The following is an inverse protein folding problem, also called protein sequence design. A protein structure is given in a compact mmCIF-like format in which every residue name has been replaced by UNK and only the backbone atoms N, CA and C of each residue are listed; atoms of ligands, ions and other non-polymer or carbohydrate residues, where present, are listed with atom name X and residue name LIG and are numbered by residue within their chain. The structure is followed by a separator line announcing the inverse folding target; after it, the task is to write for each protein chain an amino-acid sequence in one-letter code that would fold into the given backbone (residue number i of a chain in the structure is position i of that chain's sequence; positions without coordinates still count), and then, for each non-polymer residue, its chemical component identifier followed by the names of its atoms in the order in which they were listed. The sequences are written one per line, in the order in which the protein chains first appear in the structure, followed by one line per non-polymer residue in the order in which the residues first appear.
data_IF_941799244305
#
_entry.id   IF_941799244305
#
_cell.length_a   1.000
_cell.length_b   1.000
_cell.length_c   1.000
_cell.angle_alpha   90.00
_cell.angle_beta   90.00
_cell.angle_gamma   90.00
#
_symmetry.space_group_name_H-M   'P 1'
#
loop_
_entity.id
_entity.type
_entity.pdbx_description
1 polymer ?
#
# COMPACT_ATOMS: atom_id res chain seq x y z
N UNK A 1 -8.22 -24.56 22.12
CA UNK A 1 -7.29 -25.56 22.74
C UNK A 1 -7.74 -24.53 24.30
N UNK A 2 -8.23 -25.01 25.16
CA UNK A 2 -8.29 -24.44 26.46
C UNK A 2 -6.89 -24.45 27.09
N UNK A 3 -6.36 -23.44 27.45
CA UNK A 3 -4.65 -23.54 28.01
C UNK A 3 -5.46 -23.67 29.53
N UNK A 4 -5.10 -24.52 30.35
CA UNK A 4 -5.25 -25.20 31.70
C UNK A 4 -4.75 -24.00 32.28
N UNK A 5 -5.66 -23.14 33.17
CA UNK A 5 -5.78 -21.89 33.60
C UNK A 5 -4.63 -21.98 35.13
N UNK A 6 -4.85 -23.55 35.85
CA UNK A 6 -4.13 -24.27 36.79
C UNK A 6 -2.35 -24.16 36.64
N UNK A 7 -2.01 -24.77 35.49
CA UNK A 7 -0.59 -24.62 34.74
C UNK A 7 -0.20 -23.43 34.32
N UNK A 8 -0.69 -22.21 33.97
CA UNK A 8 -0.32 -21.13 33.52
C UNK A 8 -1.08 -19.65 33.72
N UNK A 9 -1.56 -19.19 35.16
CA UNK A 9 -2.26 -18.09 35.99
C UNK A 9 -1.71 -16.50 35.23
N UNK A 10 -0.73 -16.48 34.82
CA UNK A 10 -0.29 -15.50 33.93
C UNK A 10 -0.82 -15.65 32.61
N UNK A 11 -1.13 -16.30 32.09
CA UNK A 11 -1.81 -17.15 30.14
C UNK A 11 -3.38 -17.02 30.43
N UNK A 12 -3.31 -16.18 30.92
CA UNK A 12 -5.02 -16.50 31.13
C UNK A 12 -5.74 -16.16 29.24
N UNK A 13 -6.02 -16.90 28.59
CA UNK A 13 -6.79 -16.57 27.16
C UNK A 13 -8.02 -15.61 27.82
N UNK A 14 -8.10 -14.40 28.21
CA UNK A 14 -9.53 -14.09 28.56
C UNK A 14 -10.84 -13.76 27.57
N UNK A 15 -10.68 -13.88 26.52
CA UNK A 15 -11.43 -13.96 25.37
C UNK A 15 -11.55 -15.44 24.47
N UNK A 16 -12.89 -16.02 24.91
CA UNK A 16 -13.08 -17.47 23.97
C UNK A 16 -13.90 -16.44 22.71
N UNK A 17 -12.57 -16.59 21.78
CA UNK A 17 -13.23 -16.75 20.27
C UNK A 17 -13.71 -15.28 19.82
N UNK A 18 -12.36 -14.03 20.06
CA UNK A 18 -12.31 -13.34 18.79
C UNK A 18 -11.77 -13.89 17.96
N UNK A 19 -12.76 -13.09 17.07
CA UNK A 19 -12.23 -13.34 15.51
C UNK A 19 -12.71 -12.17 14.54
N UNK A 20 -11.90 -12.68 13.18
CA UNK A 20 -11.87 -11.57 12.64
C UNK A 20 -12.84 -12.33 11.12
N UNK A 21 -13.10 -11.46 10.01
CA UNK A 21 -13.39 -11.50 9.00
C UNK A 21 -12.03 -12.54 7.88
N UNK A 22 -12.28 -13.27 7.30
CA UNK A 22 -11.78 -13.78 6.32
C UNK A 22 -10.73 -13.55 5.84
N UNK A 23 -10.86 -11.97 5.08
CA UNK A 23 -10.11 -11.19 4.17
C UNK A 23 -9.35 -10.31 5.37
N UNK A 24 -9.18 -10.73 6.23
CA UNK A 24 -8.30 -9.63 7.12
C UNK A 24 -7.00 -10.06 7.21
N UNK A 25 -5.63 -9.10 6.75
CA UNK A 25 -4.40 -9.49 6.57
C UNK A 25 -4.17 -9.65 8.04
N UNK A 26 -3.42 -10.36 7.82
CA UNK A 26 -2.53 -11.23 9.04
C UNK A 26 -0.75 -10.91 8.50
N UNK A 27 -0.20 -10.40 9.37
CA UNK A 27 0.96 -9.83 9.45
C UNK A 27 1.77 -10.81 9.55
N UNK A 28 2.47 -11.71 8.90
CA UNK A 28 3.03 -13.23 8.80
C UNK A 28 4.70 -13.10 8.46
N UNK A 29 5.69 -14.05 8.92
CA UNK A 29 6.91 -14.44 8.16
C UNK A 29 6.66 -14.45 6.89
N UNK A 30 5.57 -14.76 6.14
CA UNK A 30 5.36 -14.75 4.84
C UNK A 30 4.74 -13.46 4.08
N UNK A 31 4.57 -12.41 5.09
CA UNK A 31 3.99 -11.15 4.56
C UNK A 31 2.83 -10.85 5.20
N UNK A 32 1.62 -10.37 4.10
CA UNK A 32 0.58 -9.82 4.45
C UNK A 32 -0.42 -10.92 4.04
N UNK A 33 -0.90 -11.73 4.74
CA UNK A 33 -1.84 -13.04 3.87
C UNK A 33 -2.97 -13.14 4.79
N UNK A 34 -4.07 -12.98 3.94
CA UNK A 34 -5.63 -13.07 4.73
C UNK A 34 -5.95 -14.08 5.22
N UNK A 35 -6.52 -14.17 6.40
CA UNK A 35 -7.45 -15.02 7.84
C UNK A 35 -7.38 -16.33 6.60
N UNK A 36 -8.45 -16.30 5.63
CA UNK A 36 -8.83 -17.15 4.97
C UNK A 36 -8.06 -18.16 4.80
N UNK A 37 -7.16 -17.77 3.93
CA UNK A 37 -6.22 -18.71 3.28
C UNK A 37 -5.07 -19.50 4.72
N UNK A 38 -4.78 -18.57 5.58
CA UNK A 38 -4.17 -19.16 6.77
C UNK A 38 -5.04 -20.52 6.84
N UNK A 39 -6.21 -20.22 7.09
CA UNK A 39 -7.36 -21.24 7.65
C UNK A 39 -6.99 -22.14 6.79
N UNK A 40 -7.00 -21.82 5.50
CA UNK A 40 -6.92 -23.23 4.05
C UNK A 40 -5.68 -23.87 4.03
N UNK A 41 -4.83 -23.24 4.38
CA UNK A 41 -3.38 -24.18 4.98
C UNK A 41 -3.43 -24.56 6.25
N UNK A 42 -3.74 -24.35 6.82
CA UNK A 42 -4.04 -25.51 8.20
C UNK A 42 -2.74 -25.42 9.16
N UNK A 43 -1.87 -24.36 9.35
CA UNK A 43 -0.67 -24.97 9.95
C UNK A 43 -0.34 -23.58 10.66
N UNK A 44 0.24 -23.82 12.24
CA UNK A 44 1.30 -22.68 12.73
C UNK A 44 1.41 -21.96 11.74
N UNK A 45 1.65 -20.56 12.14
CA UNK A 45 2.67 -19.73 11.49
C UNK A 45 3.39 -18.78 12.67
N UNK A 46 4.11 -18.27 12.45
CA UNK A 46 5.11 -16.92 12.99
C UNK A 46 3.86 -15.73 12.66
N UNK A 47 3.66 -15.09 13.14
CA UNK A 47 3.39 -13.98 13.25
C UNK A 47 3.09 -12.63 14.01
N UNK A 48 3.77 -11.40 13.24
CA UNK A 48 4.49 -10.18 13.82
C UNK A 48 3.63 -9.29 15.03
N UNK A 49 4.25 -9.59 16.04
CA UNK A 49 3.88 -8.88 17.41
C UNK A 49 4.05 -7.37 17.51
N UNK A 50 3.04 -6.64 17.97
CA UNK A 50 3.69 -5.19 18.31
C UNK A 50 4.36 -5.21 19.65
N UNK A 51 5.50 -4.09 19.48
CA UNK A 51 6.80 -4.04 20.08
C UNK A 51 6.34 -3.75 21.97
N UNK A 52 4.59 -3.37 21.88
CA UNK A 52 4.53 -3.17 23.15
C UNK A 52 4.69 -3.87 24.09
N UNK A 53 3.92 -5.31 23.22
CA UNK A 53 3.58 -6.72 23.85
C UNK A 53 4.77 -8.01 23.78
N UNK A 54 5.91 -7.33 22.89
CA UNK A 54 7.24 -8.58 22.76
C UNK A 54 7.92 -7.66 22.20
N UNK A 55 9.66 -8.10 22.60
CA UNK A 55 11.03 -7.65 22.18
C UNK A 55 11.26 -8.39 20.63
N UNK A 56 10.58 -9.63 20.79
CA UNK A 56 11.03 -10.16 19.43
C UNK A 56 10.01 -9.86 18.34
N UNK A 57 9.96 -9.67 17.92
CA UNK A 57 9.14 -9.28 16.14
C UNK A 57 8.04 -10.41 15.82
N UNK A 58 8.52 -11.66 15.49
CA UNK A 58 7.83 -12.96 15.11
C UNK A 58 7.50 -13.46 16.12
N UNK A 59 6.08 -14.23 16.38
CA UNK A 59 5.82 -14.97 17.41
C UNK A 59 4.96 -16.18 16.85
N UNK A 60 5.44 -17.61 17.50
CA UNK A 60 4.23 -18.87 16.41
C UNK A 60 3.01 -18.71 17.13
N UNK A 61 2.16 -18.54 16.41
CA UNK A 61 0.81 -18.66 16.49
C UNK A 61 0.20 -19.90 16.07
N UNK A 62 -0.54 -20.57 16.88
CA UNK A 62 -1.58 -21.71 16.21
C UNK A 62 -1.84 -21.82 14.99
N UNK A 63 -2.62 -22.52 14.28
CA UNK A 63 -2.94 -22.03 12.89
C UNK A 63 -4.74 -21.78 13.76
N UNK A 64 -4.98 -21.18 11.88
CA UNK A 64 -6.58 -20.10 12.11
C UNK A 64 -7.36 -21.15 11.81
N UNK A 65 -8.50 -21.23 13.06
CA UNK A 65 -9.46 -21.75 12.55
C UNK A 65 -11.01 -21.12 12.45
N UNK A 66 -11.76 -21.77 11.69
CA UNK A 66 -13.25 -20.94 11.41
C UNK A 66 -13.88 -21.74 12.70
N UNK A 67 -14.74 -20.49 13.02
CA UNK A 67 -16.03 -19.85 14.12
C UNK A 67 -17.53 -20.30 13.80
N UNK A 68 -17.28 -19.90 12.34
CA UNK A 68 -18.99 -20.30 12.11
C UNK A 68 -19.28 -18.68 11.36
N UNK A 69 -20.84 -18.45 11.36
CA UNK A 69 -21.03 -17.31 10.65
C UNK A 69 -21.82 -16.85 12.06
N UNK A 70 -20.89 -15.32 12.21
CA UNK A 70 -20.97 -14.77 13.18
C UNK A 70 -21.80 -12.94 12.92
N UNK A 71 -21.96 -12.22 13.31
CA UNK A 71 -22.82 -10.74 13.50
C UNK A 71 -21.05 -10.09 13.39
N UNK A 72 -20.96 -9.38 12.59
CA UNK A 72 -19.38 -8.61 12.91
C UNK A 72 -19.57 -6.97 13.45
N UNK A 73 -18.86 -6.53 13.61
CA UNK A 73 -18.66 -5.21 13.66
C UNK A 73 -17.43 -4.16 12.47
N UNK A 74 -18.03 -3.39 12.06
CA UNK A 74 -16.78 -2.68 11.16
C UNK A 74 -16.47 -1.36 12.49
N UNK A 75 -14.92 -1.58 12.51
CA UNK A 75 -14.44 -0.44 13.44
C UNK A 75 -13.41 0.25 12.58
N UNK A 76 -13.57 1.61 12.23
CA UNK A 76 -13.12 2.58 11.59
C UNK A 76 -12.36 3.53 12.49
N UNK A 77 -11.30 4.12 11.58
CA UNK A 77 -10.46 5.36 12.55
C UNK A 77 -10.24 6.34 11.66
N UNK A 78 -9.82 7.48 12.63
CA UNK A 78 -9.70 9.04 11.86
C UNK A 78 -8.56 8.89 10.76
N UNK A 79 -7.41 7.40 11.15
CA UNK A 79 -6.52 7.26 10.01
C UNK A 79 -6.85 6.92 8.98
N UNK A 80 -8.22 6.31 8.82
CA UNK A 80 -8.61 5.69 7.63
C UNK A 80 -8.53 3.62 8.07
N UNK A 81 -8.31 3.75 9.03
CA UNK A 81 -7.72 2.17 9.17
C UNK A 81 -9.04 1.59 9.34
N UNK A 82 -9.65 0.36 8.51
CA UNK A 82 -10.76 -0.64 9.16
C UNK A 82 -10.10 -1.77 9.29
N UNK A 83 -11.01 -2.76 10.23
CA UNK A 83 -11.01 -3.87 10.47
C UNK A 83 -12.51 -3.99 11.18
N UNK A 84 -12.90 -5.77 10.39
CA UNK A 84 -13.87 -6.32 10.96
C UNK A 84 -13.85 -7.43 11.87
N UNK A 85 -14.57 -7.67 12.56
CA UNK A 85 -14.29 -8.14 13.67
C UNK A 85 -16.16 -8.15 14.84
N UNK A 86 -15.78 -9.46 15.69
CA UNK A 86 -16.80 -9.72 16.69
C UNK A 86 -17.06 -8.59 17.61
N UNK A 87 -18.14 -8.52 18.14
CA UNK A 87 -18.29 -7.65 19.07
C UNK A 87 -17.29 -7.88 20.58
N UNK A 88 -17.44 -9.18 21.04
CA UNK A 88 -16.49 -9.35 21.90
C UNK A 88 -14.88 -9.81 21.11
N UNK A 89 -14.51 -9.48 20.24
CA UNK A 89 -12.79 -8.75 19.48
C UNK A 89 -12.34 -8.28 20.93
N UNK A 90 -11.31 -7.99 21.22
CA UNK A 90 -10.00 -7.40 22.09
C UNK A 90 -9.28 -6.61 21.16
N UNK A 91 -9.40 -5.32 21.19
CA UNK A 91 -8.66 -4.54 20.57
C UNK A 91 -7.78 -3.71 21.88
N UNK A 92 -6.26 -3.60 21.56
CA UNK A 92 -5.52 -3.04 22.49
C UNK A 92 -5.57 -1.28 22.48
N UNK A 93 -5.87 -0.50 23.39
CA UNK A 93 -6.39 0.90 23.93
C UNK A 93 -4.95 1.21 25.11
N UNK A 94 -5.10 2.46 25.17
CA UNK A 94 -4.05 3.25 26.22
C UNK A 94 -4.30 2.61 27.51
N UNK A 95 -5.57 2.10 27.77
CA UNK A 95 -6.11 1.35 29.22
C UNK A 95 -6.43 0.19 29.17
N UNK A 96 -5.49 -0.32 28.17
CA UNK A 96 -5.52 -2.00 28.34
C UNK A 96 -6.61 -2.44 26.89
N UNK A 97 -6.83 -3.95 27.08
CA UNK A 97 -7.69 -4.66 26.31
C UNK A 97 -9.53 -4.45 26.47
N UNK A 98 -9.62 -3.77 25.42
CA UNK A 98 -11.43 -3.29 25.09
C UNK A 98 -12.06 -4.32 24.12
N UNK A 99 -12.87 -5.01 24.58
CA UNK A 99 -14.08 -5.33 23.63
C UNK A 99 -14.33 -4.66 22.56
N UNK A 100 -14.48 -4.96 21.19
CA UNK A 100 -14.80 -3.97 20.04
C UNK A 100 -16.02 -3.04 20.72
N UNK A 101 -17.12 -4.13 21.15
CA UNK A 101 -18.57 -3.64 21.24
C UNK A 101 -18.44 -2.37 22.14
N UNK A 102 -17.36 -2.19 23.46
CA UNK A 102 -17.12 -1.26 24.47
C UNK A 102 -16.52 0.23 23.71
N UNK A 103 -15.72 -0.37 22.73
CA UNK A 103 -15.18 0.83 21.67
C UNK A 103 -16.37 2.23 21.19
N UNK A 104 -15.89 3.54 21.54
CA UNK A 104 -16.60 4.55 21.04
C UNK A 104 -15.61 5.65 20.54
N UNK A 105 -16.50 6.44 19.79
CA UNK A 105 -15.71 7.78 18.49
C UNK A 105 -14.88 8.09 19.51
N UNK A 106 -13.67 8.65 19.39
CA UNK A 106 -12.62 8.85 19.76
C UNK A 106 -11.61 8.16 20.79
N UNK A 107 -12.01 6.95 21.50
CA UNK A 107 -11.23 6.28 22.08
C UNK A 107 -9.95 5.75 21.13
N UNK A 108 -8.47 5.61 21.79
CA UNK A 108 -7.70 5.55 21.30
C UNK A 108 -7.18 3.89 21.23
N UNK A 109 -7.21 3.52 19.70
CA UNK A 109 -6.47 2.28 19.31
C UNK A 109 -5.13 1.80 19.36
N UNK A 110 -4.34 1.37 19.54
CA UNK A 110 -2.80 0.87 19.13
C UNK A 110 -2.57 0.27 17.74
N UNK A 111 -1.97 0.89 16.87
CA UNK A 111 -1.61 0.23 15.59
C UNK A 111 0.01 -0.05 15.83
N UNK A 112 0.15 -1.28 14.59
CA UNK A 112 1.63 -1.77 14.63
C UNK A 112 2.90 -0.54 14.69
N UNK A 113 3.52 -0.92 15.71
CA UNK A 113 4.72 0.00 16.04
C UNK A 113 6.32 0.19 15.90
N UNK A 114 6.13 -0.98 14.71
CA UNK A 114 7.58 -1.52 14.67
C UNK A 114 7.27 -2.08 12.80
N UNK A 115 8.89 -2.16 11.96
CA UNK A 115 8.58 -2.81 11.40
C UNK A 115 8.42 -4.31 11.19
N UNK A 116 7.45 -4.79 10.58
CA UNK A 116 7.24 -5.95 10.62
C UNK A 116 7.91 -6.88 9.43
N UNK A 117 7.49 -8.22 9.18
CA UNK A 117 8.00 -9.14 8.54
C UNK A 117 7.62 -9.19 6.62
N UNK A 118 8.18 -9.50 5.91
CA UNK A 118 7.99 -9.96 4.55
C UNK A 118 8.62 -11.52 4.10
N UNK A 119 7.94 -11.48 2.84
CA UNK A 119 8.14 -12.68 2.38
C UNK A 119 9.04 -12.80 1.65
N UNK A 120 10.22 -14.33 0.98
CA UNK A 120 11.28 -14.71 1.02
C UNK A 120 11.33 -14.37 -0.75
N UNK A 121 10.18 -14.28 -1.40
CA UNK A 121 10.39 -14.18 -2.98
C UNK A 121 9.93 -12.70 -3.70
N UNK A 122 10.61 -12.58 -4.67
CA UNK A 122 10.07 -11.34 -5.33
C UNK A 122 11.72 -10.64 -5.38
N UNK A 123 11.90 -9.55 -6.06
CA UNK A 123 12.87 -8.37 -6.92
C UNK A 123 12.65 -6.81 -6.49
N UNK A 124 13.59 -6.12 -5.87
CA UNK A 124 13.02 -4.72 -6.13
C UNK A 124 12.40 -4.69 -8.07
N UNK A 125 13.04 -5.07 -8.85
CA UNK A 125 12.53 -5.03 -9.88
C UNK A 125 11.30 -5.11 -10.17
N UNK A 126 10.73 -6.31 -9.80
CA UNK A 126 9.61 -6.92 -10.26
C UNK A 126 8.49 -5.57 -8.90
N UNK A 127 8.82 -5.16 -7.88
CA UNK A 127 8.22 -4.60 -7.35
C UNK A 127 8.15 -3.01 -8.05
N UNK A 128 9.37 -2.26 -8.42
CA UNK A 128 9.19 -1.19 -9.81
C UNK A 128 8.23 -1.33 -10.69
N UNK A 129 8.66 -2.46 -11.40
CA UNK A 129 7.65 -2.68 -12.94
C UNK A 129 6.20 -2.79 -11.93
N UNK A 130 5.80 -3.19 -11.17
CA UNK A 130 4.27 -3.40 -11.17
C UNK A 130 3.56 -1.99 -9.79
N UNK A 131 4.68 -1.10 -9.62
CA UNK A 131 4.47 -0.10 -8.70
C UNK A 131 4.37 0.99 -10.21
N UNK A 132 5.04 1.28 -10.67
CA UNK A 132 4.62 1.72 -12.37
C UNK A 132 3.48 1.63 -13.13
N UNK A 133 3.53 0.32 -13.34
CA UNK A 133 1.83 -0.20 -13.88
C UNK A 133 0.74 0.20 -13.09
N UNK A 134 0.75 0.12 -11.55
CA UNK A 134 -0.07 0.54 -10.80
C UNK A 134 -0.33 2.22 -11.02
N UNK A 135 0.70 2.75 -11.03
CA UNK A 135 0.51 4.42 -11.33
C UNK A 135 -0.15 4.84 -12.75
N UNK A 136 1.42 5.00 -13.72
CA UNK A 136 1.51 5.57 -14.75
C UNK A 136 1.27 4.51 -15.99
N UNK A 137 0.92 3.54 -15.79
CA UNK A 137 0.97 1.97 -16.33
C UNK A 137 -0.93 1.63 -16.71
N UNK A 138 -0.81 0.65 -17.71
CA UNK A 138 -2.26 0.26 -18.06
C UNK A 138 -2.10 -1.29 -18.75
N UNK A 139 -3.14 -2.00 -18.47
CA UNK A 139 -3.30 -2.95 -19.06
C UNK A 139 -4.34 -2.86 -20.51
N UNK A 140 -3.85 -3.64 -21.50
CA UNK A 140 -4.56 -3.67 -22.45
C UNK A 140 -5.26 -5.01 -22.87
N UNK A 141 -6.62 -5.27 -22.10
CA UNK A 141 -6.94 -6.74 -22.62
C UNK A 141 -7.07 -7.20 -23.58
N UNK A 142 -8.09 -6.44 -24.03
CA UNK A 142 -7.91 -6.98 -25.69
C UNK A 142 -6.56 -7.05 -26.47
N UNK A 143 -5.71 -6.79 -26.27
CA UNK A 143 -4.33 -7.12 -27.11
C UNK A 143 -3.47 -7.69 -26.41
N UNK A 144 -3.60 -8.07 -24.90
CA UNK A 144 -3.16 -8.80 -24.07
C UNK A 144 -1.41 -8.18 -23.84
N UNK A 145 -1.89 -7.27 -23.69
CA UNK A 145 -0.29 -6.15 -23.40
C UNK A 145 -0.30 -4.92 -21.98
N UNK A 146 0.84 -5.24 -21.54
CA UNK A 146 1.08 -4.13 -20.51
C UNK A 146 1.36 -2.95 -21.01
N UNK A 147 1.47 -1.79 -20.66
CA UNK A 147 2.27 -0.76 -20.98
C UNK A 147 2.32 0.04 -19.66
N UNK A 148 3.38 0.81 -19.42
CA UNK A 148 4.29 1.55 -19.07
C UNK A 148 4.53 3.00 -19.77
N UNK A 149 4.40 3.78 -19.04
CA UNK A 149 3.99 5.28 -19.77
C UNK A 149 4.82 6.17 -19.12
N UNK A 150 6.09 7.13 -19.49
CA UNK A 150 7.06 7.96 -18.85
C UNK A 150 6.60 9.33 -19.70
N UNK A 151 6.58 10.28 -18.46
CA UNK A 151 5.94 11.46 -19.49
C UNK A 151 7.19 12.72 -18.55
N UNK A 152 7.42 13.79 -19.63
CA UNK A 152 8.22 15.11 -19.01
C UNK A 152 9.80 14.17 -18.42
N UNK A 153 9.82 14.75 -17.11
CA UNK A 153 10.85 14.58 -16.42
C UNK A 153 11.06 12.49 -15.99
N UNK A 154 10.10 11.64 -15.98
CA UNK A 154 9.51 10.58 -15.50
C UNK A 154 10.72 9.72 -16.93
N UNK A 155 10.36 10.40 -17.89
CA UNK A 155 11.39 10.08 -19.49
C UNK A 155 12.68 9.42 -19.32
N UNK A 156 13.38 10.18 -18.04
CA UNK A 156 14.72 10.11 -17.98
C UNK A 156 14.77 8.19 -16.81
N UNK A 157 13.61 7.87 -16.55
CA UNK A 157 13.42 6.38 -16.10
C UNK A 157 13.67 5.31 -16.62
N UNK A 158 13.33 5.70 -18.02
CA UNK A 158 12.79 4.45 -19.13
C UNK A 158 13.88 3.46 -19.10
N UNK A 159 14.32 3.89 -19.39
CA UNK A 159 15.93 3.00 -19.93
C UNK A 159 16.07 1.70 -19.02
N UNK A 160 16.30 2.29 -17.50
CA UNK A 160 16.31 1.78 -16.31
C UNK A 160 15.13 0.45 -16.24
N UNK A 161 13.67 1.18 -16.45
CA UNK A 161 12.81 0.21 -16.50
C UNK A 161 12.53 -0.39 -17.65
N UNK A 162 12.85 -0.53 -18.75
CA UNK A 162 13.29 -1.39 -19.83
C UNK A 162 14.54 -2.63 -19.22
N UNK A 163 15.29 -1.87 -18.78
CA UNK A 163 16.68 -3.28 -18.33
C UNK A 163 15.96 -4.32 -16.99
N UNK A 164 14.84 -3.64 -16.31
CA UNK A 164 14.23 -4.19 -14.98
C UNK A 164 12.78 -5.16 -15.82
N UNK A 165 12.28 -4.75 -16.90
CA UNK A 165 11.45 -5.46 -17.28
C UNK A 165 12.26 -6.66 -18.38
N UNK A 166 13.04 -6.81 -18.77
CA UNK A 166 13.75 -7.64 -19.29
C UNK A 166 14.61 -8.39 -18.72
N UNK A 167 14.93 -8.28 -17.67
CA UNK A 167 15.51 -9.45 -16.50
C UNK A 167 14.55 -9.70 -15.59
N UNK A 168 13.28 -9.55 -15.91
CA UNK A 168 11.88 -10.35 -14.95
C UNK A 168 11.25 -10.93 -16.18
N UNK A 169 10.81 -10.43 -17.04
CA UNK A 169 10.00 -11.11 -18.31
C UNK A 169 11.04 -11.58 -19.23
N UNK A 170 11.62 -12.74 -19.05
CA UNK A 170 12.62 -13.32 -20.30
C UNK A 170 12.00 -14.04 -21.51
N UNK A 171 12.53 -13.97 -22.64
CA UNK A 171 11.70 -14.87 -23.58
C UNK A 171 11.64 -16.32 -23.29
N UNK A 172 10.86 -17.06 -24.11
CA UNK A 172 10.94 -18.68 -23.70
C UNK A 172 12.21 -19.28 -24.19
N UNK A 173 12.79 -20.29 -23.61
CA UNK A 173 13.79 -21.04 -24.11
C UNK A 173 13.46 -21.26 -25.37
N UNK A 174 14.72 -20.95 -26.61
CA UNK A 174 14.35 -21.11 -28.12
C UNK A 174 13.84 -20.81 -28.71
N UNK A 175 13.16 -19.31 -28.30
CA UNK A 175 12.65 -18.10 -29.38
C UNK A 175 13.83 -17.64 -29.38
N UNK A 176 13.67 -16.62 -30.51
CA UNK A 176 14.82 -15.39 -30.74
C UNK A 176 14.40 -14.55 -29.35
N UNK A 177 15.50 -13.90 -28.45
CA UNK A 177 15.23 -13.16 -27.32
C UNK A 177 15.20 -11.85 -27.94
N UNK A 178 14.34 -10.92 -28.39
CA UNK A 178 14.09 -9.89 -28.68
C UNK A 178 14.06 -8.53 -27.55
N UNK A 179 14.84 -7.78 -27.46
CA UNK A 179 15.26 -7.45 -25.69
C UNK A 179 13.69 -5.95 -25.98
N UNK A 180 12.83 -5.42 -24.75
CA UNK A 180 11.98 -4.72 -24.63
C UNK A 180 12.59 -3.46 -24.88
N UNK A 181 12.39 -2.78 -26.03
CA UNK A 181 13.20 -1.49 -25.92
C UNK A 181 11.85 -0.58 -25.27
N UNK A 182 12.27 0.65 -24.83
CA UNK A 182 11.77 1.83 -25.11
C UNK A 182 11.27 3.15 -26.29
N UNK A 183 10.10 3.05 -26.33
CA UNK A 183 9.17 3.64 -27.60
C UNK A 183 9.55 5.09 -27.30
N UNK A 184 9.79 5.92 -28.34
CA UNK A 184 9.38 7.22 -28.34
C UNK A 184 7.89 8.17 -28.87
N UNK A 185 7.55 8.44 -28.25
CA UNK A 185 5.98 9.50 -29.09
C UNK A 185 6.14 10.84 -29.22
N UNK A 186 6.16 11.95 -30.02
CA UNK A 186 6.43 12.81 -30.41
C UNK A 186 4.69 13.32 -29.94
N UNK A 187 4.25 13.74 -29.07
CA UNK A 187 2.83 14.66 -28.66
C UNK A 187 3.16 16.23 -28.86
N UNK A 188 2.42 16.82 -29.57
CA UNK A 188 2.38 18.09 -30.13
C UNK A 188 1.20 18.49 -29.07
N UNK A 189 1.77 19.28 -27.96
CA UNK A 189 0.47 19.62 -26.63
C UNK A 189 0.56 21.23 -27.71
N UNK A 190 -0.76 20.95 -27.90
CA UNK A 190 -1.45 22.41 -28.44
C UNK A 190 -1.87 23.39 -27.61
N UNK A 191 -1.61 22.84 -26.15
CA UNK A 191 -2.28 24.12 -25.04
C UNK A 191 -0.89 24.72 -24.50
N UNK A 192 0.74 24.29 -24.51
CA UNK A 192 1.47 24.36 -23.47
C UNK A 192 2.63 25.05 -24.67
N UNK A 193 2.38 25.13 -25.90
CA UNK A 193 3.17 25.15 -27.53
C UNK A 193 4.89 24.50 -26.85
N UNK A 194 5.31 23.72 -26.09
CA UNK A 194 6.01 22.31 -26.00
C UNK A 194 5.85 21.56 -26.34
N UNK A 195 6.57 20.82 -27.77
CA UNK A 195 6.43 19.15 -27.32
C UNK A 195 6.73 18.37 -26.40
N UNK A 196 6.03 17.89 -25.91
CA UNK A 196 5.86 16.56 -24.75
C UNK A 196 6.53 15.52 -25.31
N UNK A 197 7.36 14.93 -24.90
CA UNK A 197 7.15 13.64 -25.02
C UNK A 197 7.42 12.92 -24.24
N UNK A 198 6.52 11.68 -25.17
CA UNK A 198 6.31 10.52 -24.28
C UNK A 198 7.24 9.33 -24.62
N UNK A 199 7.39 8.74 -23.48
CA UNK A 199 8.21 7.43 -23.51
C UNK A 199 7.11 6.02 -23.23
N UNK A 200 7.66 5.09 -23.69
CA UNK A 200 6.93 3.98 -23.67
C UNK A 200 7.51 2.44 -23.55
N UNK A 201 7.63 1.64 -22.87
CA UNK A 201 7.42 0.55 -22.85
C UNK A 201 5.90 -0.49 -22.85
N UNK A 202 6.28 -1.48 -24.04
CA UNK A 202 4.73 -2.34 -24.28
C UNK A 202 5.40 -3.85 -24.61
N UNK A 203 5.05 -4.44 -23.34
CA UNK A 203 4.86 -5.73 -23.68
C UNK A 203 3.89 -6.88 -23.16
N UNK A 204 3.59 -8.04 -24.36
CA UNK A 204 3.06 -9.17 -23.67
C UNK A 204 3.07 -9.93 -22.77
N UNK A 205 4.83 -10.29 -22.50
CA UNK A 205 4.93 -10.91 -22.14
C UNK A 205 5.08 -9.92 -20.23
N UNK A 206 4.86 -9.25 -19.99
CA UNK A 206 4.28 -8.37 -19.28
C UNK A 206 3.31 -8.07 -18.58
N UNK A 207 2.70 -8.44 -19.51
CA UNK A 207 1.10 -8.07 -19.23
C UNK A 207 0.78 -9.91 -18.56
N UNK A 208 1.07 -11.17 -18.94
CA UNK A 208 1.22 -12.41 -18.15
C UNK A 208 1.82 -12.25 -16.97
N UNK A 209 3.36 -11.36 -17.07
CA UNK A 209 3.67 -11.50 -15.49
C UNK A 209 2.75 -10.74 -14.34
N UNK A 210 2.28 -9.74 -14.77
CA UNK A 210 1.26 -8.87 -13.98
C UNK A 210 0.12 -9.43 -13.65
N UNK A 211 -0.73 -10.35 -14.93
CA UNK A 211 -1.76 -11.24 -14.48
C UNK A 211 -1.12 -12.28 -12.94
N UNK A 212 -0.05 -12.92 -13.52
CA UNK A 212 0.77 -14.15 -12.57
C UNK A 212 0.45 -13.35 -11.43
N UNK A 213 1.38 -11.97 -11.23
CA UNK A 213 1.22 -11.49 -9.95
C UNK A 213 0.27 -10.74 -9.04
N UNK A 214 -0.93 -11.20 -9.48
CA UNK A 214 -2.15 -10.91 -9.31
C UNK A 214 -3.07 -9.44 -9.55
N UNK A 215 -1.94 -8.52 -10.28
CA UNK A 215 -2.55 -7.24 -11.31
C UNK A 215 -3.71 -8.09 -12.14
N UNK A 216 -5.03 -8.32 -11.49
CA UNK A 216 -6.57 -8.34 -12.27
C UNK A 216 -6.90 -7.96 -13.86
N UNK A 217 -7.99 -7.63 -13.15
CA UNK A 217 -9.21 -6.47 -15.06
C UNK A 217 -8.23 -5.28 -14.09
N UNK A 218 -8.50 -5.13 -12.59
CA UNK A 218 -8.30 -3.63 -12.60
C UNK A 218 -7.09 -3.67 -11.88
N UNK A 219 -6.06 -2.45 -12.12
CA UNK A 219 -4.97 -1.69 -11.15
C UNK A 219 -5.12 -1.21 -9.89
N UNK A 220 -7.04 -1.57 -9.10
CA UNK A 220 -6.61 -0.76 -8.25
C UNK A 220 -6.98 -1.09 -6.32
N UNK A 221 -5.57 -2.13 -6.75
CA UNK A 221 -5.42 -2.78 -5.72
C UNK A 221 -3.66 -3.32 -6.01
N UNK A 222 -3.17 -3.21 -4.72
CA UNK A 222 -1.73 -3.55 -4.66
C UNK A 222 -1.40 -5.68 -4.81
N UNK A 223 -1.06 -5.59 -6.01
CA UNK A 223 -0.97 -7.04 -6.31
C UNK A 223 -0.77 -7.41 -5.26
N UNK A 224 -0.99 -9.26 -5.02
CA UNK A 224 -1.13 -10.31 -4.17
C UNK A 224 0.28 -10.60 -4.13
N UNK A 225 1.50 -10.44 -5.30
CA UNK A 225 2.63 -11.09 -5.05
C UNK A 225 3.67 -10.08 -4.01
N UNK A 226 3.06 -8.61 -4.46
CA UNK A 226 3.82 -7.47 -3.55
C UNK A 226 3.36 -7.53 -2.46
N UNK A 227 2.27 -8.20 -1.79
CA UNK A 227 2.06 -7.89 -0.46
C UNK A 227 2.32 -9.24 0.32
N UNK A 228 2.78 -10.39 -0.02
CA UNK A 228 3.90 -11.75 -0.31
C UNK A 228 5.16 -11.59 -0.07
N UNK A 229 5.76 -10.24 -1.20
CA UNK A 229 6.99 -10.74 -1.30
C UNK A 229 7.94 -10.08 -0.28
N UNK A 230 9.59 -10.27 -0.82
CA UNK A 230 10.36 -9.67 -0.26
C UNK A 230 10.05 -8.20 -0.31
N UNK A 231 11.06 -7.92 1.26
CA UNK A 231 10.89 -6.38 1.61
C UNK A 231 11.65 -5.57 0.11
N UNK A 232 12.65 -6.30 -0.33
CA UNK A 232 13.24 -5.32 -1.50
C UNK A 232 11.97 -5.39 -2.69
N UNK A 233 11.40 -6.05 -3.04
CA UNK A 233 9.48 -5.81 -3.92
C UNK A 233 8.80 -5.12 -3.62
N UNK A 234 8.40 -5.03 -2.31
CA UNK A 234 7.50 -4.22 -1.56
C UNK A 234 8.03 -3.11 -1.88
N UNK A 235 9.13 -2.84 -1.25
CA UNK A 235 9.89 -1.09 -1.33
C UNK A 235 10.00 -0.63 -2.48
N UNK A 236 10.52 -1.75 -4.05
CA UNK A 236 10.06 -1.30 -4.89
C UNK A 236 8.93 -0.69 -5.37
N UNK A 237 8.53 -1.32 -5.26
CA UNK A 237 6.43 -1.17 -5.39
C UNK A 237 6.38 0.30 -4.82
N UNK A 238 6.36 0.16 -3.54
CA UNK A 238 6.10 1.60 -3.18
C UNK A 238 6.79 2.65 -3.60
N UNK A 239 8.07 2.33 -3.87
CA UNK A 239 8.94 3.65 -4.75
C UNK A 239 8.14 4.27 -5.97
N UNK A 240 8.22 2.99 -6.70
CA UNK A 240 7.57 3.39 -7.97
C UNK A 240 6.21 4.10 -8.09
N UNK A 241 5.22 3.75 -7.10
CA UNK A 241 4.04 3.98 -7.51
C UNK A 241 3.89 5.33 -6.24
N UNK A 242 4.90 5.64 -5.86
CA UNK A 242 4.90 7.32 -5.82
C UNK A 242 5.63 7.79 -6.01
N UNK A 243 6.64 7.83 -6.93
CA UNK A 243 7.56 7.84 -7.67
C UNK A 243 6.12 8.84 -9.08
N UNK A 244 5.29 7.45 -9.57
CA UNK A 244 4.52 8.05 -10.43
C UNK A 244 3.52 9.15 -10.20
N UNK A 245 2.39 8.49 -9.01
CA UNK A 245 1.37 9.22 -8.67
C UNK A 245 1.70 10.25 -7.28
N UNK A 246 2.49 9.65 -6.61
CA UNK A 246 2.67 10.65 -5.54
C UNK A 246 3.84 11.92 -5.72
N UNK A 247 3.84 12.38 -4.45
CA UNK A 247 4.68 13.93 -4.65
C UNK A 247 4.66 14.48 -3.24
N UNK A 248 5.78 15.28 -2.59
CA UNK A 248 5.61 16.24 -1.58
C UNK A 248 5.24 17.64 -1.82
N UNK A 249 4.36 17.48 -0.74
CA UNK A 249 3.55 19.12 -0.63
C UNK A 249 3.92 19.53 0.32
N UNK A 250 3.68 20.70 0.58
CA UNK A 250 3.48 21.79 2.02
C UNK A 250 4.71 22.96 1.77
N UNK A 251 5.28 23.46 3.13
CA UNK A 251 6.46 23.98 2.86
C UNK A 251 6.73 23.77 4.60
N UNK A 252 8.14 24.29 4.92
CA UNK A 252 8.31 24.37 6.64
C UNK A 252 8.15 24.42 7.38
N UNK A 253 7.11 25.90 7.11
CA UNK A 253 6.36 26.99 7.89
C UNK A 253 4.68 26.38 7.97
N UNK A 254 4.59 25.68 6.57
CA UNK A 254 2.89 25.57 7.19
C UNK A 254 2.79 23.64 7.14
N UNK A 255 3.79 22.74 7.27
CA UNK A 255 3.99 21.54 7.31
C UNK A 255 4.31 20.75 6.00
N UNK A 256 4.91 19.55 5.76
CA UNK A 256 5.61 19.00 4.51
C UNK A 256 4.66 17.46 4.79
N UNK A 257 4.43 17.05 3.96
CA UNK A 257 3.57 16.05 3.71
C UNK A 257 4.51 15.10 2.69
N UNK A 258 4.38 14.06 2.72
CA UNK A 258 4.12 12.84 1.23
C UNK A 258 3.10 12.88 0.46
N UNK A 259 2.54 13.07 -0.26
CA UNK A 259 1.01 12.50 -0.71
C UNK A 259 0.81 10.98 -1.75
N UNK A 260 -0.06 10.40 -1.91
CA UNK A 260 -0.43 9.25 -3.16
C UNK A 260 -2.06 9.82 -3.20
N UNK A 261 -2.09 10.23 -4.16
CA UNK A 261 -4.02 10.78 -4.80
C UNK A 261 -4.22 9.21 -5.41
N UNK A 262 -5.14 8.62 -5.28
CA UNK A 262 -6.24 7.77 -6.20
C UNK A 262 -7.64 7.87 -6.07
N UNK A 263 -7.79 7.42 -7.06
CA UNK A 263 -9.48 7.28 -7.38
C UNK A 263 -9.92 5.84 -6.72
N UNK A 264 -9.30 5.05 -6.02
CA UNK A 264 -9.06 3.94 -5.23
C UNK A 264 -9.08 3.67 -4.07
N UNK A 265 -9.81 3.92 -3.35
CA UNK A 265 -9.50 4.22 -1.71
C UNK A 265 -8.94 2.45 -1.19
N UNK A 266 -9.85 1.41 -2.12
CA UNK A 266 -9.01 0.24 -1.75
C UNK A 266 -7.30 0.16 -1.86
N UNK A 267 -7.01 0.77 -3.15
CA UNK A 267 -5.71 0.78 -3.82
C UNK A 267 -4.91 1.58 -1.91
N UNK A 268 -5.19 3.11 -1.84
CA UNK A 268 -4.79 3.63 -0.87
C UNK A 268 -4.58 2.71 1.04
N UNK A 269 -5.69 2.30 1.25
CA UNK A 269 -5.60 0.79 2.25
C UNK A 269 -4.51 0.17 2.16
N UNK A 270 -4.67 -0.54 0.95
CA UNK A 270 -3.29 -1.82 0.63
C UNK A 270 -1.89 -1.05 1.28
N UNK A 271 -1.87 0.08 0.26
CA UNK A 271 -0.44 0.93 0.46
C UNK A 271 -0.33 1.46 1.98
N UNK A 272 -1.61 1.64 2.82
CA UNK A 272 -1.40 2.06 3.88
C UNK A 272 -1.04 0.69 4.94
N UNK A 273 -1.63 -0.19 4.08
CA UNK A 273 -1.33 -1.98 5.39
C UNK A 273 0.43 -1.88 5.25
N UNK A 274 0.43 -1.76 3.58
CA UNK A 274 2.23 -1.97 3.03
C UNK A 274 3.18 -1.27 3.83
N UNK A 275 2.82 0.06 4.03
CA UNK A 275 3.44 1.18 4.77
C UNK A 275 3.50 1.20 6.01
N UNK A 276 2.70 0.42 6.59
CA UNK A 276 2.66 -0.04 8.25
C UNK A 276 3.66 -0.94 8.63
N UNK A 277 3.47 -2.12 7.46
CA UNK A 277 4.86 -3.28 7.61
C UNK A 277 6.28 -2.81 7.53
N UNK A 278 6.57 -1.69 7.15
CA UNK A 278 8.04 -0.74 7.09
C UNK A 278 8.03 -0.16 8.40
N UNK A 279 6.79 -0.06 9.15
CA UNK A 279 6.76 0.90 10.23
C UNK A 279 6.69 2.19 10.08
N UNK A 280 5.70 2.24 8.94
CA UNK A 280 5.38 4.10 8.39
C UNK A 280 4.05 4.30 8.22
N UNK A 281 3.47 5.42 9.20
CA UNK A 281 2.15 4.98 9.52
C UNK A 281 1.60 6.48 8.23
N UNK A 282 0.88 6.32 7.88
CA UNK A 282 0.15 7.52 7.32
C UNK A 282 -1.57 7.55 7.49
N UNK A 283 -2.10 8.48 6.77
CA UNK A 283 -3.66 8.92 7.18
C UNK A 283 -4.00 9.01 5.53
N UNK A 284 -5.44 8.30 5.20
CA UNK A 284 -6.37 8.37 4.45
C UNK A 284 -7.31 9.64 4.44
N UNK A 285 -7.62 10.68 3.79
CA UNK A 285 -8.63 11.48 3.74
C UNK A 285 -9.26 11.21 2.51
N UNK A 286 -10.52 10.57 2.60
CA UNK A 286 -11.44 10.25 1.94
C UNK A 286 -12.33 11.67 1.25
N UNK A 287 -12.55 11.84 0.21
CA UNK A 287 -12.62 12.51 -1.15
C UNK A 287 -12.35 14.20 -0.91
N UNK A 288 -11.12 13.97 -1.09
CA UNK A 288 -10.50 15.48 -1.02
C UNK A 288 -11.22 16.54 -2.34
N UNK A 289 -11.36 16.08 -2.96
CA UNK A 289 -11.93 16.19 -4.84
C UNK A 289 -13.27 15.27 -4.73
N UNK A 290 -14.18 16.00 -4.39
CA UNK A 290 -15.67 15.09 -4.77
C UNK A 290 -15.62 15.04 -5.89
N UNK A 291 -16.63 13.63 -6.44
CA UNK A 291 -17.08 13.13 -7.49
C UNK A 291 -17.70 14.57 -8.15
N UNK A 292 -17.98 15.00 -9.43
CA UNK A 292 -18.52 15.84 -10.25
C UNK A 292 -18.11 16.05 -11.71
N UNK A 293 -18.25 17.12 -12.37
CA UNK A 293 -17.96 17.68 -13.68
C UNK A 293 -17.17 18.56 -14.35
N UNK A 294 -15.95 18.47 -14.12
CA UNK A 294 -15.24 19.25 -14.66
C UNK A 294 -14.66 19.69 -16.43
N UNK A 295 -14.76 20.99 -16.83
CA UNK A 295 -14.76 21.44 -18.11
C UNK A 295 -12.96 21.28 -18.17
N UNK A 296 -12.88 20.41 -19.62
CA UNK A 296 -11.32 20.05 -19.79
C UNK A 296 -11.53 20.09 -21.40
N UNK A 297 -10.24 20.39 -22.32
CA UNK A 297 -10.22 20.94 -23.39
C UNK A 297 -10.94 19.55 -24.37
N UNK A 298 -11.41 19.68 -25.34
CA UNK A 298 -12.24 18.24 -26.18
C UNK A 298 -11.62 17.60 -26.99
N UNK A 299 -10.31 18.52 -27.31
CA UNK A 299 -9.38 18.14 -28.39
C UNK A 299 -9.82 18.69 -29.68
N UNK A 300 -10.57 19.77 -30.08
CA UNK A 300 -10.88 20.13 -31.09
C UNK A 300 -10.68 21.93 -31.05
N UNK A 301 -9.99 22.32 -29.88
CA UNK A 301 -10.19 23.65 -29.28
C UNK A 301 -11.14 24.17 -29.01
N UNK A 302 -12.38 23.79 -28.54
CA UNK A 302 -13.04 23.74 -27.51
C UNK A 302 -12.77 23.44 -25.84
N UNK A 303 -14.09 23.20 -25.14
CA UNK A 303 -14.00 22.75 -23.90
C UNK A 303 -15.38 22.02 -24.00
N UNK A 304 -15.01 20.78 -23.12
CA UNK A 304 -16.46 19.80 -23.17
C UNK A 304 -16.24 19.79 -21.17
N UNK A 305 -17.39 18.84 -20.82
CA UNK A 305 -17.78 18.66 -19.60
C UNK A 305 -17.15 16.95 -19.36
N UNK A 306 -16.36 16.69 -18.34
CA UNK A 306 -16.05 15.56 -18.08
C UNK A 306 -16.48 15.05 -16.93
N UNK A 307 -17.51 13.91 -16.67
CA UNK A 307 -17.11 13.38 -15.52
C UNK A 307 -15.83 12.89 -14.58
N UNK A 308 -15.74 13.41 -13.22
CA UNK A 308 -14.27 12.55 -12.76
C UNK A 308 -15.09 11.88 -11.25
N UNK A 309 -14.93 10.97 -11.17
CA UNK A 309 -14.75 10.17 -9.87
C UNK A 309 -14.30 11.16 -8.47
N UNK A 310 -14.56 10.96 -7.33
CA UNK A 310 -13.79 11.00 -6.25
C UNK A 310 -12.21 10.83 -6.03
N UNK A 311 -11.15 11.51 -5.64
CA UNK A 311 -10.50 11.23 -5.52
C UNK A 311 -10.04 11.60 -3.51
N UNK A 312 -8.88 10.29 -3.39
CA UNK A 312 -8.50 10.47 -1.64
C UNK A 312 -7.00 10.37 -1.92
N UNK A 313 -6.49 11.11 -0.57
CA UNK A 313 -5.28 11.10 -0.28
C UNK A 313 -4.41 10.04 0.78
N UNK A 314 -3.90 9.49 0.41
CA UNK A 314 -3.08 9.01 1.53
C UNK A 314 -1.63 10.06 1.89
N UNK A 315 -1.62 10.25 3.20
CA UNK A 315 -0.65 11.28 3.79
C UNK A 315 0.44 10.66 4.88
N UNK A 316 1.75 10.98 4.37
CA UNK A 316 2.56 10.51 5.16
C UNK A 316 3.09 11.82 5.59
N UNK A 317 3.17 12.04 7.15
CA UNK A 317 3.73 13.33 7.59
C UNK A 317 4.60 13.05 9.18
N UNK A 318 5.45 14.46 9.57
CA UNK A 318 5.51 14.53 10.65
C UNK A 318 6.64 13.23 10.65
N UNK A 319 7.45 12.41 11.41
CA UNK A 319 8.60 11.13 11.26
C UNK A 319 7.94 10.90 10.63
N UNK A 320 7.22 10.18 9.84
CA UNK A 320 7.28 9.15 9.23
C UNK A 320 7.73 9.64 7.75
N UNK A 321 7.81 10.80 7.53
CA UNK A 321 8.46 11.32 6.26
C UNK A 321 10.19 11.36 6.20
N UNK A 322 10.38 10.87 7.38
CA UNK A 322 11.90 10.49 7.86
C UNK A 322 11.81 9.21 7.58
N UNK A 323 11.14 8.23 7.93
CA UNK A 323 11.27 6.74 7.83
C UNK A 323 10.74 6.30 6.20
N UNK A 324 9.99 7.29 5.76
CA UNK A 324 9.60 7.10 4.35
C UNK A 324 10.64 7.60 3.59
N UNK A 325 11.68 8.33 3.94
CA UNK A 325 12.71 8.96 2.86
C UNK A 325 14.10 7.82 3.48
N UNK A 326 14.06 7.68 3.96
CA UNK A 326 14.77 6.22 4.74
C UNK A 326 14.62 5.22 4.25
N UNK A 327 13.02 3.96 4.03
CA UNK A 327 12.81 3.07 3.88
C UNK A 327 12.66 2.65 2.50
N UNK A 328 11.94 4.06 1.56
CA UNK A 328 11.20 4.07 0.64
C UNK A 328 11.97 4.90 -0.41
N UNK A 329 11.54 6.20 -0.41
CA UNK A 329 12.07 7.54 -1.00
C UNK A 329 11.52 7.71 -2.22
N UNK A 330 12.15 8.47 -3.43
CA UNK A 330 11.92 8.43 -4.77
C UNK A 330 12.75 7.54 -5.60
N UNK A 331 12.35 7.56 -7.21
CA UNK A 331 13.25 7.08 -8.15
C UNK A 331 13.73 8.20 -8.74
N UNK A 332 12.96 9.01 -8.75
CA UNK A 332 13.15 10.70 -9.54
C UNK A 332 13.57 11.34 -8.62
N UNK A 333 15.23 12.11 -9.04
CA UNK A 333 16.46 12.66 -8.41
C UNK A 333 15.80 13.89 -8.45
N UNK A 334 14.71 14.99 -8.77
CA UNK A 334 14.21 15.75 -8.12
C UNK A 334 12.63 15.78 -7.63
N UNK A 335 12.19 14.73 -7.07
CA UNK A 335 11.04 14.38 -6.33
C UNK A 335 12.29 13.84 -4.95
N UNK A 336 13.47 13.27 -5.05
CA UNK A 336 14.26 12.86 -4.00
C UNK A 336 15.13 14.49 -2.79
N UNK A 337 15.40 15.00 -3.84
CA UNK A 337 15.82 16.43 -3.80
C UNK A 337 14.87 17.25 -2.56
N UNK A 338 13.56 17.41 -3.44
CA UNK A 338 12.32 18.49 -2.46
C UNK A 338 12.29 17.31 -1.40
N UNK A 339 12.32 16.00 -1.02
CA UNK A 339 12.12 15.26 -0.05
C UNK A 339 13.28 16.17 0.91
N UNK A 340 14.45 15.19 0.59
CA UNK A 340 15.91 15.51 1.44
C UNK A 340 15.92 17.07 1.53
N UNK A 341 15.77 18.02 0.80
CA UNK A 341 15.97 19.77 0.81
C UNK A 341 14.49 19.95 2.51
N UNK A 342 13.52 19.42 2.11
CA UNK A 342 12.30 19.43 3.09
C UNK A 342 12.76 18.71 4.75
N UNK A 343 13.34 17.72 4.94
CA UNK A 343 13.80 17.28 5.71
C UNK A 343 15.13 17.59 6.61
N UNK A 344 16.00 18.18 5.50
CA UNK A 344 17.06 18.77 6.03
C UNK A 344 16.66 20.13 7.06
N UNK A 345 15.41 20.69 6.61
CA UNK A 345 15.06 22.00 7.63
C UNK A 345 14.00 21.82 8.42
N UNK A 346 13.93 20.33 8.87
CA UNK A 346 12.61 19.73 9.77
C UNK A 346 13.37 19.55 11.05
N UNK A 347 12.62 20.21 11.58
CA UNK A 347 13.10 20.24 13.23
C UNK A 347 11.82 19.41 14.30
N UNK A 348 12.78 18.11 14.59
CA UNK A 348 11.74 16.85 15.28
C UNK A 348 11.17 17.50 16.26
N UNK A 349 9.75 17.94 16.55
CA UNK A 349 9.21 17.82 17.22
C UNK A 349 9.36 16.94 19.02
N UNK A 350 8.94 17.68 20.14
CA UNK A 350 9.32 17.00 21.01
C UNK A 350 7.78 16.19 21.30
N UNK A 351 7.17 15.76 20.35
CA UNK A 351 6.01 14.35 19.80
C UNK A 351 6.78 13.48 19.61
N UNK A 352 7.03 12.13 20.37
CA UNK A 352 7.04 11.20 19.06
C UNK A 352 5.75 9.96 18.77
N UNK A 353 6.20 9.93 17.31
CA UNK A 353 5.10 8.79 17.19
C UNK A 353 4.63 8.05 17.80
N UNK A 354 3.35 7.86 18.56
CA UNK A 354 2.88 6.88 19.18
C UNK A 354 2.26 5.32 18.50
N UNK A 355 2.09 5.43 17.41
CA UNK A 355 1.38 4.49 16.63
C UNK A 355 0.39 3.97 17.48
N UNK A 356 -0.84 4.90 17.27
CA UNK A 356 -2.18 4.88 17.90
C UNK A 356 -3.15 5.58 16.56
N UNK A 357 -4.45 5.14 16.82
CA UNK A 357 -5.27 5.47 15.64
C UNK A 357 -6.45 5.74 16.53
N UNK A 358 -7.82 6.75 16.02
CA UNK A 358 -8.58 7.43 16.95
C UNK A 358 -9.55 6.41 16.24
N UNK A 359 -10.42 5.96 16.85
CA UNK A 359 -11.91 5.68 16.78
C UNK A 359 -12.65 6.69 16.13
N UNK A 360 -13.04 6.66 14.61
CA UNK A 360 -13.86 7.10 14.19
C UNK A 360 -15.28 6.42 14.57
N UNK A 361 -15.48 5.07 14.01
CA UNK A 361 -16.47 4.46 14.28
C UNK A 361 -16.68 3.18 14.44
N UNK A 362 -17.50 3.06 14.88
CA UNK A 362 -17.93 1.10 15.47
C UNK A 362 -19.44 0.81 15.13
N UNK A 363 -19.69 0.27 13.78
CA UNK A 363 -20.33 0.04 13.70
C UNK A 363 -21.60 -1.56 13.40
N UNK A 364 -22.16 -2.00 13.10
CA UNK A 364 -22.48 -3.94 12.80
C UNK A 364 -22.68 -3.49 11.11
N UNK A 365 -22.01 -4.52 10.78
CA UNK A 365 -21.60 -4.78 9.27
C UNK A 365 -22.48 -5.49 8.52
#
# INVERSE_FOLDING_TARGET
HSFDVEEHPDHQILATNPCVTGETLISTEGGLVPAAELYEQGVARDVVVDGRLSEETLQEASSVFKTGEKEVYRLTTEEGHELRLTADHRVMTDDGWVEAQELTPGDTVHVQNRKGAFGQHGSAAEGRILGWLVGDGHLKHGEERAVLNFYDEDAALSEAFAADVNSVVRAPLGTADSEIGVSEIARSDSYRGAQAVEQRIRSTRLYEYAAQAGLGESKYTVPTAVMRGSEEMARGFLQALFTADGGVQGTVEKGVSVRLTSISRELLTDVQRLLLNFGIHSTISDERHPAGVKAMPDGHGGMAAYPHQADHDLVISKDNLMRFAEEIGFLLESKQDALEGHLSAYRRGPYRERFEATVASIEAD
#
